data_IF_430133065131
#
_entry.id   IF_430133065131
#
_cell.length_a   1.000
_cell.length_b   1.000
_cell.length_c   1.000
_cell.angle_alpha   90.00
_cell.angle_beta   90.00
_cell.angle_gamma   90.00
#
_symmetry.space_group_name_H-M   'P 1'
#
loop_
_entity.id
_entity.type
_entity.pdbx_description
1 polymer ?
#
# COMPACT_ATOMS: atom_id res chain seq x y z
N UNK A 1 17.19 -23.81 13.52
CA UNK A 1 16.83 -23.02 12.13
C UNK A 1 17.65 -23.29 10.98
N UNK A 2 16.73 -23.61 9.51
CA UNK A 2 16.90 -24.12 8.60
C UNK A 2 18.25 -23.37 8.50
N UNK A 3 19.43 -24.58 7.25
CA UNK A 3 20.65 -24.62 7.08
C UNK A 3 20.85 -23.02 6.60
N UNK A 4 19.66 -23.02 5.04
CA UNK A 4 20.06 -21.93 4.61
C UNK A 4 19.57 -20.73 5.27
N UNK A 5 18.99 -20.26 6.41
CA UNK A 5 18.90 -19.28 6.95
C UNK A 5 20.02 -18.84 7.83
N UNK A 6 21.20 -19.93 8.37
CA UNK A 6 21.94 -19.92 9.07
C UNK A 6 23.39 -19.48 8.53
N UNK A 7 23.63 -19.81 6.85
CA UNK A 7 24.35 -19.02 6.25
C UNK A 7 24.01 -17.61 5.65
N UNK A 8 23.01 -17.28 5.32
CA UNK A 8 22.45 -15.97 5.06
C UNK A 8 22.82 -15.11 6.50
N UNK A 9 22.80 -15.45 7.51
CA UNK A 9 23.50 -15.00 8.55
C UNK A 9 24.53 -14.88 8.83
N UNK A 10 25.01 -15.50 8.67
CA UNK A 10 26.49 -15.41 8.28
C UNK A 10 26.89 -14.48 7.36
N UNK A 11 26.85 -14.34 6.10
CA UNK A 11 27.02 -13.61 4.82
C UNK A 11 26.60 -12.04 5.36
N UNK A 12 25.06 -12.19 6.35
CA UNK A 12 24.87 -10.79 6.69
C UNK A 12 26.10 -9.97 7.57
N UNK A 13 26.32 -11.37 8.57
CA UNK A 13 27.78 -10.56 9.06
C UNK A 13 28.88 -10.13 9.11
N UNK A 14 28.95 -9.91 7.75
CA UNK A 14 30.31 -9.59 7.06
C UNK A 14 29.94 -8.18 5.92
N UNK A 15 28.68 -8.06 6.66
CA UNK A 15 28.47 -6.60 5.97
C UNK A 15 28.37 -5.72 6.65
N UNK A 16 28.93 -4.21 6.00
CA UNK A 16 29.26 -3.00 6.39
C UNK A 16 27.75 -2.88 6.93
N UNK A 17 27.75 -1.50 7.97
CA UNK A 17 26.87 -0.96 9.00
C UNK A 17 25.51 -0.23 6.91
N UNK A 18 25.77 -0.05 6.51
CA UNK A 18 25.65 0.78 5.31
C UNK A 18 24.27 -0.42 4.57
N UNK A 19 25.51 -1.64 4.45
CA UNK A 19 24.85 -2.12 3.20
C UNK A 19 24.08 -3.01 4.45
N UNK A 20 23.94 -3.58 5.57
CA UNK A 20 22.65 -3.68 6.46
C UNK A 20 21.38 -2.98 6.12
N UNK A 21 21.85 -1.72 6.59
CA UNK A 21 20.59 -0.74 6.11
C UNK A 21 19.82 -0.86 5.37
N UNK A 22 20.32 -0.89 3.84
CA UNK A 22 20.06 -1.16 2.67
C UNK A 22 19.19 -2.51 2.62
N UNK A 23 19.87 -3.75 3.14
CA UNK A 23 19.45 -4.77 3.02
C UNK A 23 18.00 -4.94 3.94
N UNK A 24 17.84 -4.07 4.68
CA UNK A 24 16.50 -3.88 5.95
C UNK A 24 15.37 -3.21 5.62
N UNK A 25 15.81 -2.66 4.12
CA UNK A 25 14.84 -1.90 3.49
C UNK A 25 14.16 -2.37 2.58
N UNK A 26 15.06 -2.96 2.07
CA UNK A 26 14.49 -4.00 0.69
C UNK A 26 14.00 -5.34 1.38
N UNK A 27 14.29 -5.53 2.37
CA UNK A 27 13.34 -6.99 3.13
C UNK A 27 11.77 -6.17 3.48
N UNK A 28 12.23 -5.36 4.02
CA UNK A 28 10.84 -4.30 3.88
C UNK A 28 9.69 -4.65 2.59
N UNK A 29 10.30 -3.93 1.89
CA UNK A 29 10.14 -3.62 0.61
C UNK A 29 9.35 -4.80 -0.09
N UNK A 30 9.89 -6.10 0.64
CA UNK A 30 9.84 -7.67 -0.09
C UNK A 30 8.36 -7.89 0.60
N UNK A 31 8.33 -8.05 1.78
CA UNK A 31 7.07 -7.88 2.73
C UNK A 31 6.21 -7.43 2.15
N UNK A 32 6.37 -5.85 1.59
CA UNK A 32 4.87 -5.01 1.27
C UNK A 32 4.12 -5.59 0.25
N UNK A 33 5.48 -6.00 -0.66
CA UNK A 33 4.62 -7.08 -2.16
C UNK A 33 4.40 -8.48 -1.85
N UNK A 34 4.62 -8.63 -1.12
CA UNK A 34 4.05 -10.10 -1.11
C UNK A 34 2.46 -10.40 0.18
N UNK A 35 2.78 -9.00 1.03
CA UNK A 35 1.22 -8.88 2.02
C UNK A 35 0.17 -7.99 1.20
N UNK A 36 0.05 -7.62 0.16
CA UNK A 36 -1.15 -6.56 -0.74
C UNK A 36 -1.82 -7.88 -0.81
N UNK A 37 -2.75 -8.16 -0.49
CA UNK A 37 -4.14 -9.40 -0.75
C UNK A 37 -4.49 -8.39 -2.18
N UNK A 38 -4.79 -9.67 -2.92
CA UNK A 38 -5.47 -9.64 -4.80
C UNK A 38 -6.85 -8.51 -3.72
N UNK A 39 -7.05 -7.63 -4.10
CA UNK A 39 -8.33 -6.99 -3.26
C UNK A 39 -9.42 -7.70 -4.14
N UNK A 40 -10.39 -8.17 -3.82
CA UNK A 40 -11.19 -8.79 -4.01
C UNK A 40 -12.45 -7.84 -4.65
N UNK A 41 -13.35 -8.35 -5.13
CA UNK A 41 -14.43 -7.78 -5.97
C UNK A 41 -15.55 -7.48 -4.35
N UNK A 42 -15.08 -8.45 -3.80
CA UNK A 42 -15.86 -8.71 -2.49
C UNK A 42 -15.70 -7.43 -1.61
N UNK A 43 -14.10 -7.21 -1.41
CA UNK A 43 -14.14 -5.88 -0.54
C UNK A 43 -14.24 -4.52 -1.32
N UNK A 44 -15.09 -4.56 -2.55
CA UNK A 44 -15.78 -3.11 -3.24
C UNK A 44 -17.81 -3.55 -2.38
N UNK A 45 -18.03 -4.60 -2.11
CA UNK A 45 -19.47 -4.37 -1.33
C UNK A 45 -19.60 -3.41 0.06
N UNK A 46 -20.73 -2.68 -1.02
CA UNK A 46 -20.81 -1.40 -0.20
C UNK A 46 -20.07 -0.40 -0.14
N UNK A 47 -19.03 -0.53 -0.97
CA UNK A 47 -18.54 0.95 -1.52
C UNK A 47 -18.96 1.54 -2.96
N UNK A 48 -19.78 0.42 -3.38
CA UNK A 48 -20.67 1.27 -4.59
C UNK A 48 -21.89 1.35 -4.15
N UNK A 49 -22.26 1.56 -3.11
CA UNK A 49 -23.95 1.93 -2.93
C UNK A 49 -24.22 3.27 -3.73
N UNK A 50 -23.61 3.99 -4.47
CA UNK A 50 -23.91 4.91 -5.01
C UNK A 50 -23.48 4.61 -6.06
N UNK A 51 -22.73 3.42 -6.94
CA UNK A 51 -22.59 3.37 -8.44
C UNK A 51 -24.33 3.17 -8.87
N UNK A 52 -24.54 2.54 -8.03
CA UNK A 52 -25.55 1.34 -8.97
C UNK A 52 -26.98 2.64 -8.90
N UNK A 53 -26.71 3.50 -8.14
CA UNK A 53 -27.83 5.10 -8.06
C UNK A 53 -28.15 5.37 -9.51
N UNK A 54 -27.14 5.19 -10.37
CA UNK A 54 -26.88 5.93 -11.55
C UNK A 54 -26.51 7.05 -12.01
N UNK A 55 -25.83 7.69 -10.98
CA UNK A 55 -24.94 8.72 -10.77
C UNK A 55 -23.90 8.75 -11.73
N UNK A 56 -23.81 10.09 -12.90
CA UNK A 56 -22.85 9.68 -13.82
C UNK A 56 -21.20 9.98 -12.63
N UNK A 57 -19.86 8.95 -13.41
CA UNK A 57 -19.08 9.15 -12.30
C UNK A 57 -18.34 10.43 -12.67
N UNK A 58 -18.48 11.03 -13.80
CA UNK A 58 -18.34 12.28 -14.01
C UNK A 58 -18.50 13.00 -12.97
N UNK A 59 -19.97 13.72 -12.92
CA UNK A 59 -21.01 13.84 -11.59
C UNK A 59 -20.09 13.73 -10.35
N UNK A 60 -19.97 13.14 -9.82
CA UNK A 60 -19.55 12.62 -9.19
C UNK A 60 -18.75 13.08 -8.41
N UNK A 61 -17.72 13.03 -9.44
CA UNK A 61 -15.94 13.31 -9.34
C UNK A 61 -15.98 14.50 -8.65
N UNK A 62 -16.56 15.39 -9.55
CA UNK A 62 -16.86 17.02 -9.88
C UNK A 62 -16.94 17.61 -8.12
N UNK A 63 -18.51 16.89 -8.09
CA UNK A 63 -18.53 17.42 -6.38
C UNK A 63 -17.78 16.59 -5.91
N UNK A 64 -17.37 16.25 -5.72
CA UNK A 64 -16.36 15.77 -4.27
C UNK A 64 -14.94 16.80 -4.54
N UNK A 65 -14.39 16.86 -5.84
CA UNK A 65 -13.11 18.02 -5.69
C UNK A 65 -13.47 19.31 -5.22
N UNK A 66 -15.02 19.65 -5.78
CA UNK A 66 -15.36 21.50 -5.41
C UNK A 66 -15.78 21.29 -3.75
N UNK A 67 -16.60 19.63 -2.88
CA UNK A 67 -16.51 19.47 -1.60
C UNK A 67 -15.28 20.07 -1.14
N UNK A 68 -14.01 19.35 -1.45
CA UNK A 68 -12.93 19.41 -1.22
C UNK A 68 -12.01 20.72 -0.94
N UNK A 69 -12.16 21.66 -2.05
CA UNK A 69 -11.56 22.86 -2.36
C UNK A 69 -12.55 24.01 -1.43
N UNK A 70 -13.74 24.12 -1.14
CA UNK A 70 -14.28 23.91 -0.53
C UNK A 70 -13.92 24.13 1.20
N UNK A 71 -13.37 23.20 1.54
CA UNK A 71 -12.46 22.64 2.66
C UNK A 71 -11.22 23.69 3.13
N UNK A 72 -10.85 23.53 1.88
CA UNK A 72 -9.32 24.24 1.88
C UNK A 72 -9.44 25.96 2.12
N UNK A 73 -10.78 26.31 1.69
CA UNK A 73 -11.04 27.93 2.11
C UNK A 73 -11.70 28.38 3.40
N UNK A 74 -11.70 26.84 4.54
CA UNK A 74 -12.14 27.23 5.20
C UNK A 74 -11.05 27.58 6.62
N UNK A 75 -9.78 27.02 5.77
CA UNK A 75 -8.51 26.90 6.94
C UNK A 75 -7.61 28.01 6.67
#
# INVERSE_FOLDING_TARGET
MSPRLQQVLAEIAQLTSEERSQLIEQVQQMQTLEAQPRKSWQDLEGAALNLLNGEDAQAWINRIRDEWGDREQQF
#
